data_IF_459910011292
#
_entry.id   IF_459910011292
#
_cell.length_a   1.000
_cell.length_b   1.000
_cell.length_c   1.000
_cell.angle_alpha   90.00
_cell.angle_beta   90.00
_cell.angle_gamma   90.00
#
_symmetry.space_group_name_H-M   'P 1'
#
loop_
_entity.id
_entity.type
_entity.pdbx_description
1 polymer ?
#
# COMPACT_ATOMS: atom_id res chain seq x y z
N UNK A 1 3.41 35.33 0.23
CA UNK A 1 3.37 34.50 1.37
C UNK A 1 2.55 33.76 1.54
N UNK A 2 2.44 32.19 1.50
CA UNK A 2 1.46 31.15 1.81
C UNK A 2 1.11 31.32 3.33
N UNK A 3 -0.01 31.54 2.90
CA UNK A 3 -0.46 31.53 4.73
C UNK A 3 -0.39 30.35 5.48
N UNK A 4 0.52 30.01 6.52
CA UNK A 4 0.91 28.84 7.16
C UNK A 4 -0.49 29.11 8.31
N UNK A 5 -1.24 28.07 8.39
CA UNK A 5 -1.96 27.68 9.67
C UNK A 5 -1.42 26.57 11.00
N UNK A 6 -2.05 26.26 11.93
CA UNK A 6 -1.66 25.56 13.11
C UNK A 6 -2.94 24.67 12.98
N UNK A 7 -2.28 23.51 12.77
CA UNK A 7 -3.20 22.24 12.94
C UNK A 7 -2.90 21.50 13.76
N UNK A 8 -3.99 21.15 14.64
CA UNK A 8 -3.65 20.64 16.36
C UNK A 8 -4.22 19.21 16.30
N UNK A 9 -3.83 18.27 16.66
CA UNK A 9 -4.55 17.04 16.56
C UNK A 9 -5.15 17.10 18.63
N UNK A 10 -6.72 16.72 18.52
CA UNK A 10 -7.24 16.63 19.72
C UNK A 10 -6.87 15.37 20.59
N UNK A 11 -6.47 15.28 21.80
CA UNK A 11 -6.33 14.41 22.83
C UNK A 11 -5.37 14.67 24.01
N UNK A 12 -4.68 13.36 24.78
CA UNK A 12 -4.13 13.60 26.04
C UNK A 12 -2.74 13.85 25.70
N UNK A 13 -2.41 13.61 24.84
CA UNK A 13 -1.02 14.49 24.24
C UNK A 13 -0.93 14.93 22.63
N UNK A 14 -1.48 16.15 22.92
CA UNK A 14 -1.67 17.06 21.58
C UNK A 14 -0.66 17.37 21.00
N UNK A 15 -1.06 17.28 19.82
CA UNK A 15 0.70 17.17 18.85
C UNK A 15 0.32 18.57 17.63
N UNK A 16 0.92 19.30 17.20
CA UNK A 16 0.52 20.69 16.46
C UNK A 16 1.72 20.78 15.17
N UNK A 17 0.85 20.80 14.27
CA UNK A 17 2.05 20.86 12.77
C UNK A 17 1.29 21.78 12.00
N UNK A 18 2.86 23.09 11.38
CA UNK A 18 2.78 23.86 10.83
C UNK A 18 2.22 23.45 9.50
N UNK A 19 0.95 23.82 8.71
CA UNK A 19 0.87 23.41 7.75
C UNK A 19 0.56 24.74 6.51
N UNK A 20 0.92 24.95 5.47
CA UNK A 20 0.73 25.94 4.19
C UNK A 20 -0.50 25.55 3.86
N UNK A 21 -1.36 26.68 3.38
CA UNK A 21 -2.88 26.70 3.02
C UNK A 21 -2.93 26.13 1.76
N UNK A 22 -2.41 25.78 0.67
CA UNK A 22 -2.47 24.99 -0.70
C UNK A 22 -1.73 23.35 -0.23
N UNK A 23 -0.90 23.11 0.96
CA UNK A 23 -0.65 22.06 1.20
C UNK A 23 -1.66 20.78 2.32
N UNK A 24 -1.91 19.49 1.67
CA UNK A 24 -3.01 18.53 2.12
C UNK A 24 -2.43 17.95 3.32
N UNK A 25 -3.13 18.15 4.16
CA UNK A 25 -3.20 17.72 5.79
C UNK A 25 -2.33 16.67 6.30
N UNK A 26 -2.77 15.55 5.14
CA UNK A 26 -1.76 13.89 5.14
C UNK A 26 -0.31 14.40 5.16
N UNK A 27 -0.09 14.99 4.01
CA UNK A 27 1.14 15.41 3.58
C UNK A 27 2.34 16.43 4.45
N UNK A 28 1.89 17.45 5.21
CA UNK A 28 1.98 17.88 6.01
C UNK A 28 2.39 17.42 7.67
N UNK A 29 1.62 16.21 7.75
CA UNK A 29 1.46 15.50 9.11
C UNK A 29 2.74 14.82 9.06
N UNK A 30 2.95 13.84 8.13
CA UNK A 30 3.95 12.77 7.70
C UNK A 30 5.06 13.55 7.45
N UNK A 31 5.18 14.69 7.19
CA UNK A 31 6.45 15.67 6.51
C UNK A 31 7.06 15.30 8.17
N UNK A 32 5.94 16.16 9.34
CA UNK A 32 6.41 16.31 10.61
C UNK A 32 6.66 15.32 11.68
N UNK A 33 6.66 14.13 10.91
CA UNK A 33 6.75 12.68 11.85
C UNK A 33 5.77 12.62 12.60
N UNK A 34 4.39 13.05 12.19
CA UNK A 34 3.28 12.89 13.17
C UNK A 34 2.24 12.38 12.04
N UNK A 35 2.11 10.58 12.62
CA UNK A 35 1.25 9.81 11.84
C UNK A 35 -0.08 10.17 11.66
N UNK A 36 -0.96 10.03 10.69
CA UNK A 36 -1.86 9.91 10.06
C UNK A 36 -2.28 8.57 9.67
N UNK A 37 -3.56 8.11 9.88
CA UNK A 37 -3.89 6.76 9.31
C UNK A 37 -4.18 6.97 7.59
N UNK A 38 -3.54 6.37 6.26
CA UNK A 38 -3.33 6.77 5.38
C UNK A 38 -3.49 5.22 4.71
N UNK A 39 -4.26 5.20 3.41
CA UNK A 39 -3.42 3.60 2.58
C UNK A 39 -3.74 3.84 1.04
N UNK A 40 -4.37 5.12 0.48
CA UNK A 40 -4.29 5.23 -0.77
C UNK A 40 -3.47 6.50 -1.24
N UNK A 41 -3.89 7.83 -0.66
CA UNK A 41 -3.24 9.40 -0.86
C UNK A 41 -4.17 10.01 -2.01
N UNK A 42 -5.33 9.31 -2.40
CA UNK A 42 -5.64 9.78 -3.50
C UNK A 42 -7.37 9.61 -3.32
N UNK A 43 -8.09 9.63 -2.20
CA UNK A 43 -9.51 9.86 -1.70
C UNK A 43 -10.23 8.81 -1.96
N UNK A 44 -9.76 7.66 -2.23
CA UNK A 44 -10.52 6.59 -2.74
C UNK A 44 -10.58 5.56 -1.23
N UNK A 45 -9.69 5.39 -0.51
CA UNK A 45 -9.87 4.20 0.71
C UNK A 45 -10.67 4.40 1.88
N UNK A 46 -10.34 6.15 2.34
CA UNK A 46 -11.59 6.42 3.24
C UNK A 46 -10.56 6.26 4.52
N UNK A 47 -9.56 5.60 4.67
CA UNK A 47 -8.59 5.84 5.80
C UNK A 47 -7.63 6.58 6.33
N UNK A 48 -7.93 7.46 5.80
CA UNK A 48 -6.94 9.09 6.49
C UNK A 48 -7.99 10.08 6.82
N UNK A 49 -9.51 9.32 6.83
CA UNK A 49 -10.89 10.23 7.49
C UNK A 49 -10.78 10.48 9.03
N UNK A 50 -10.43 11.75 9.05
CA UNK A 50 -10.19 12.83 10.31
C UNK A 50 -11.97 13.95 10.86
N UNK A 51 -11.88 14.12 12.18
CA UNK A 51 -12.85 15.08 12.53
C UNK A 51 -12.25 16.18 12.76
N UNK A 52 -13.14 17.31 12.53
CA UNK A 52 -12.60 18.85 12.21
C UNK A 52 -13.65 19.58 13.62
N UNK A 53 -13.00 19.60 14.78
CA UNK A 53 -13.51 19.56 15.58
C UNK A 53 -13.55 21.47 15.70
N UNK A 54 -12.88 22.13 15.44
CA UNK A 54 -12.62 23.73 15.41
C UNK A 54 -12.07 24.30 13.60
N UNK A 55 -12.05 25.36 13.06
CA UNK A 55 -11.33 25.61 12.27
C UNK A 55 -11.97 25.31 10.89
N UNK A 56 -11.59 25.87 9.68
CA UNK A 56 -11.87 25.60 8.37
C UNK A 56 -11.06 24.27 6.80
N UNK A 57 -11.39 23.78 6.77
CA UNK A 57 -10.95 22.71 5.97
C UNK A 57 -11.26 23.12 4.25
N UNK A 58 -10.61 23.13 3.56
CA UNK A 58 -10.99 22.67 2.05
C UNK A 58 -10.56 21.50 1.41
N UNK A 59 -11.81 20.92 1.02
CA UNK A 59 -11.67 19.64 0.21
C UNK A 59 -12.29 19.77 -1.03
N UNK A 60 -11.81 18.90 -2.29
CA UNK A 60 -12.75 18.48 -3.39
C UNK A 60 -13.51 17.42 -2.46
N UNK A 61 -15.13 17.64 -3.36
CA UNK A 61 -16.19 16.82 -3.31
C UNK A 61 -15.58 15.63 -3.36
N UNK A 62 -16.02 14.36 -2.08
CA UNK A 62 -15.28 13.22 -2.35
C UNK A 62 -16.50 12.74 -2.57
N UNK A 63 -16.21 11.02 -3.36
CA UNK A 63 -17.45 10.29 -3.94
C UNK A 63 -18.47 9.62 -2.27
N UNK A 64 -19.38 9.78 -2.29
CA UNK A 64 -20.25 9.18 -1.01
C UNK A 64 -20.16 8.02 -0.29
N UNK A 65 -19.41 6.69 -1.75
CA UNK A 65 -18.90 5.46 -1.20
C UNK A 65 -18.09 5.76 -0.20
N UNK A 66 -17.02 6.70 -0.09
CA UNK A 66 -15.97 6.91 0.51
C UNK A 66 -16.04 7.88 1.98
N UNK A 67 -16.69 9.08 1.80
CA UNK A 67 -17.26 9.88 2.77
C UNK A 67 -18.99 10.31 2.43
N UNK A 68 -19.78 9.70 3.22
CA UNK A 68 -21.07 10.05 2.90
C UNK A 68 -21.51 11.80 3.23
N UNK A 69 -22.71 12.10 2.91
CA UNK A 69 -22.89 13.36 3.20
C UNK A 69 -22.77 13.46 4.87
N UNK A 70 -24.13 12.36 5.23
CA UNK A 70 -24.18 12.49 6.92
C UNK A 70 -22.73 12.88 7.70
N UNK A 71 -21.42 11.91 7.64
CA UNK A 71 -20.08 11.81 8.08
C UNK A 71 -19.71 13.51 7.64
N UNK A 72 -19.59 14.01 6.30
CA UNK A 72 -19.52 15.10 5.82
C UNK A 72 -20.57 16.37 6.86
N UNK A 73 -21.53 16.22 7.08
CA UNK A 73 -22.34 17.25 8.08
C UNK A 73 -21.67 16.87 9.41
N UNK A 74 -21.26 15.53 9.96
CA UNK A 74 -20.86 15.68 11.13
C UNK A 74 -19.38 16.03 11.64
N UNK A 75 -18.72 16.61 10.76
CA UNK A 75 -16.97 16.99 10.22
C UNK A 75 -16.53 16.76 10.00
N UNK A 76 -16.45 15.38 9.37
CA UNK A 76 -15.23 14.40 8.60
C UNK A 76 -14.88 14.87 7.37
N UNK A 77 -13.84 14.60 7.15
CA UNK A 77 -12.95 15.05 6.55
C UNK A 77 -12.07 14.31 5.94
N UNK A 78 -11.20 13.93 4.71
CA UNK A 78 -10.20 13.45 4.38
C UNK A 78 -9.04 14.25 4.41
N UNK A 79 -8.39 13.43 5.17
CA UNK A 79 -6.63 14.36 5.59
C UNK A 79 -6.07 14.48 4.17
N UNK A 80 -5.83 13.30 3.27
CA UNK A 80 -5.27 13.26 1.94
C UNK A 80 -5.74 14.24 1.24
N UNK A 81 -6.86 15.06 1.28
CA UNK A 81 -7.71 15.96 -0.11
C UNK A 81 -8.23 17.11 0.62
N UNK A 82 -7.97 17.23 2.09
CA UNK A 82 -8.18 18.36 2.99
C UNK A 82 -6.68 19.29 3.00
N UNK A 83 -6.49 20.84 3.01
CA UNK A 83 -6.20 21.74 2.97
C UNK A 83 -6.74 22.94 4.10
N UNK A 84 -6.34 23.00 4.93
CA UNK A 84 -6.58 24.51 6.11
C UNK A 84 -6.74 25.52 5.12
N UNK A 85 -7.60 26.12 5.79
CA UNK A 85 -8.16 27.65 5.45
C UNK A 85 -7.87 28.70 6.92
N UNK A 86 -7.75 28.16 7.22
CA UNK A 86 -7.56 29.12 8.86
C UNK A 86 -7.32 27.86 9.86
N UNK A 87 -6.47 28.37 11.38
CA UNK A 87 -5.93 27.32 12.33
C UNK A 87 -7.00 26.18 12.37
N UNK A 88 -6.85 25.37 12.80
CA UNK A 88 -7.77 24.09 12.95
C UNK A 88 -7.30 23.26 13.84
N UNK A 89 -8.81 22.63 14.78
CA UNK A 89 -8.86 21.15 15.46
C UNK A 89 -9.29 20.08 15.01
N UNK A 90 -8.34 18.67 14.97
CA UNK A 90 -8.73 17.83 14.59
C UNK A 90 -8.95 16.99 15.36
N UNK A 91 -9.52 15.88 15.61
CA UNK A 91 -9.90 14.58 16.19
C UNK A 91 -9.51 13.27 15.11
N UNK A 92 -8.62 12.04 15.56
CA UNK A 92 -8.01 11.20 15.16
C UNK A 92 -8.38 10.42 15.51
N UNK A 93 -9.08 9.08 14.92
CA UNK A 93 -9.26 7.78 15.32
C UNK A 93 -8.52 6.99 16.50
N UNK A 94 -8.81 6.98 17.63
CA UNK A 94 -7.92 6.06 18.78
C UNK A 94 -7.03 5.09 18.64
N UNK A 95 -6.45 4.17 17.70
CA UNK A 95 -5.78 3.59 16.74
C UNK A 95 -4.40 4.44 16.44
N UNK A 96 -5.37 5.50 15.42
CA UNK A 96 -3.71 6.01 15.27
C UNK A 96 -2.52 6.54 16.10
N UNK A 97 -2.22 6.17 17.27
CA UNK A 97 -0.98 5.60 18.26
C UNK A 97 0.03 4.56 17.51
N UNK A 98 -0.46 3.71 16.67
CA UNK A 98 0.12 2.67 16.77
C UNK A 98 0.55 2.66 14.96
N UNK A 99 0.39 3.28 14.56
CA UNK A 99 0.97 3.14 12.56
C UNK A 99 2.75 3.30 12.29
N UNK A 100 3.04 3.29 11.12
CA UNK A 100 4.31 3.87 10.90
C UNK A 100 4.86 4.56 10.98
N UNK A 101 6.10 5.50 11.92
CA UNK A 101 6.72 6.59 11.92
C UNK A 101 7.76 7.21 11.04
N UNK A 102 7.49 6.49 9.93
CA UNK A 102 8.73 7.49 9.34
C UNK A 102 8.49 8.37 8.76
N UNK A 103 9.16 9.50 8.78
CA UNK A 103 9.04 11.30 7.97
C UNK A 103 8.74 10.50 6.03
N UNK A 104 7.81 10.93 6.12
CA UNK A 104 7.33 11.24 4.68
C UNK A 104 8.44 12.43 3.85
N UNK A 105 9.09 12.04 2.21
CA UNK A 105 9.80 12.95 2.33
C UNK A 105 9.89 12.98 0.88
N UNK A 106 10.85 13.68 -0.25
CA UNK A 106 10.63 13.65 -1.52
C UNK A 106 12.21 12.80 -1.81
N UNK A 107 12.46 12.07 -3.04
CA UNK A 107 13.20 11.11 -3.01
C UNK A 107 13.56 11.24 -4.67
N UNK A 108 15.09 11.70 -4.68
CA UNK A 108 15.28 11.01 -5.99
C UNK A 108 16.11 9.65 -5.95
N UNK A 109 16.61 8.70 -7.27
CA UNK A 109 17.42 7.58 -7.18
C UNK A 109 17.13 7.55 -8.83
N UNK A 110 17.87 6.55 -9.47
CA UNK A 110 17.79 6.19 -10.82
C UNK A 110 17.30 4.54 -10.70
N UNK A 111 16.94 3.93 -11.86
CA UNK A 111 16.71 2.67 -12.41
C UNK A 111 18.20 2.30 -12.29
N UNK A 112 18.27 1.45 -11.14
CA UNK A 112 19.30 0.13 -11.47
C UNK A 112 19.19 -0.93 -12.51
N UNK A 113 17.97 -1.76 -12.45
CA UNK A 113 17.52 -2.49 -13.53
C UNK A 113 16.09 -3.00 -13.54
N UNK A 114 15.64 -3.43 -14.72
CA UNK A 114 14.35 -3.59 -15.07
C UNK A 114 14.58 -4.88 -15.92
N UNK A 115 13.70 -5.64 -15.08
CA UNK A 115 13.80 -7.50 -15.23
C UNK A 115 11.82 -7.67 -15.62
N UNK A 116 11.97 -7.77 -17.60
CA UNK A 116 10.98 -8.98 -17.15
C UNK A 116 10.35 -10.33 -16.26
N UNK A 117 9.65 -10.53 -15.81
CA UNK A 117 9.20 -11.44 -14.68
C UNK A 117 7.85 -11.72 -14.99
N UNK A 118 7.72 -11.89 -15.94
CA UNK A 118 6.18 -12.71 -16.26
C UNK A 118 5.03 -11.69 -17.04
N UNK A 119 4.30 -12.26 -17.92
CA UNK A 119 3.62 -11.41 -19.33
C UNK A 119 3.24 -9.83 -18.65
N UNK A 120 3.64 -8.98 -18.69
CA UNK A 120 2.98 -7.53 -18.60
C UNK A 120 3.45 -7.28 -17.35
N UNK A 121 4.44 -7.91 -17.05
CA UNK A 121 4.73 -7.71 -15.40
C UNK A 121 6.35 -7.58 -15.27
N UNK A 122 7.15 -6.52 -14.98
CA UNK A 122 8.43 -6.20 -14.51
C UNK A 122 8.46 -5.60 -13.06
N UNK A 123 9.73 -6.41 -12.63
CA UNK A 123 10.49 -6.09 -11.38
C UNK A 123 11.44 -4.77 -11.87
N UNK A 124 10.99 -3.79 -11.41
CA UNK A 124 11.95 -2.37 -11.15
C UNK A 124 12.65 -2.17 -10.06
N UNK A 125 14.02 -2.23 -10.28
CA UNK A 125 15.00 -1.45 -8.91
C UNK A 125 15.31 -0.46 -9.54
N UNK A 126 15.41 0.42 -8.04
CA UNK A 126 15.74 1.76 -7.78
C UNK A 126 17.05 2.12 -7.06
N UNK A 127 18.09 2.62 -7.25
CA UNK A 127 18.58 2.92 -6.43
C UNK A 127 18.54 4.72 -5.97
N UNK A 128 18.34 4.47 -4.77
CA UNK A 128 18.05 6.01 -4.31
C UNK A 128 19.24 6.61 -3.78
N UNK A 129 19.33 8.13 -4.31
CA UNK A 129 20.41 8.52 -3.66
C UNK A 129 20.54 8.89 -2.62
N UNK A 130 19.72 8.76 -1.26
CA UNK A 130 19.65 8.62 0.52
C UNK A 130 18.86 7.33 0.19
N UNK A 131 18.98 6.46 1.57
CA UNK A 131 18.27 5.32 1.98
C UNK A 131 16.95 5.76 2.86
N UNK A 132 15.79 5.16 2.09
CA UNK A 132 14.37 5.45 2.43
C UNK A 132 14.33 4.78 4.27
N UNK A 133 14.37 4.85 5.24
CA UNK A 133 13.19 4.22 6.13
C UNK A 133 12.09 3.95 5.85
N UNK A 134 11.58 2.85 6.18
CA UNK A 134 10.05 2.48 5.18
C UNK A 134 9.96 1.22 6.98
N UNK A 135 8.82 0.96 6.76
CA UNK A 135 7.97 -0.48 7.31
C UNK A 135 7.54 -1.27 6.06
N UNK A 136 7.41 -2.70 6.24
CA UNK A 136 7.46 -3.74 5.33
C UNK A 136 6.12 -3.55 5.07
N UNK A 137 5.94 -4.07 3.58
CA UNK A 137 4.55 -3.51 2.76
C UNK A 137 3.82 -1.96 2.55
N UNK A 138 5.03 -1.00 2.88
CA UNK A 138 4.87 0.38 2.20
C UNK A 138 4.99 0.67 0.85
N UNK A 139 4.41 1.96 0.58
CA UNK A 139 4.50 2.33 -0.81
C UNK A 139 5.23 3.66 -0.89
N UNK A 140 6.06 3.85 -2.50
CA UNK A 140 5.83 5.32 -2.55
C UNK A 140 4.89 5.51 -3.74
N UNK A 141 4.84 6.90 -3.79
CA UNK A 141 4.57 7.69 -5.10
C UNK A 141 5.69 7.70 -6.41
N UNK A 142 5.57 7.54 -7.18
CA UNK A 142 7.03 7.64 -8.52
C UNK A 142 6.10 8.87 -8.98
N UNK A 143 6.89 9.82 -9.50
CA UNK A 143 6.18 10.90 -10.76
C UNK A 143 6.50 10.48 -12.09
N UNK A 144 5.86 10.41 -12.73
CA UNK A 144 5.56 10.56 -14.54
C UNK A 144 6.38 11.25 -15.20
N UNK A 145 7.37 11.43 -15.71
CA UNK A 145 8.03 12.28 -16.36
C UNK A 145 7.57 13.32 -16.58
N UNK A 146 7.43 14.51 -17.06
CA UNK A 146 6.92 15.40 -17.52
C UNK A 146 5.24 15.89 -17.94
N UNK A 147 4.52 15.26 -16.22
CA UNK A 147 3.29 15.16 -16.35
C UNK A 147 2.45 15.84 -15.50
N UNK A 148 3.45 15.70 -14.27
CA UNK A 148 3.17 15.85 -13.13
C UNK A 148 2.27 14.89 -12.06
N UNK A 149 1.64 13.71 -12.54
CA UNK A 149 0.84 12.41 -12.84
C UNK A 149 1.95 12.06 -11.64
N UNK A 150 1.24 11.25 -10.78
CA UNK A 150 1.95 10.03 -9.77
C UNK A 150 1.25 9.02 -9.58
N UNK A 151 1.72 7.92 -9.44
CA UNK A 151 1.66 6.43 -9.25
C UNK A 151 2.14 5.95 -8.01
N UNK A 152 1.15 5.17 -7.21
CA UNK A 152 1.35 4.50 -5.86
C UNK A 152 1.73 2.85 -6.76
N UNK A 153 3.34 2.41 -6.13
CA UNK A 153 3.81 0.97 -6.07
C UNK A 153 4.47 0.99 -4.68
N UNK A 154 3.99 -0.65 -4.18
CA UNK A 154 4.33 -1.03 -3.51
C UNK A 154 5.65 -1.53 -3.28
N UNK A 155 6.58 -0.66 -1.95
CA UNK A 155 8.19 -1.91 -2.08
C UNK A 155 7.79 -3.29 -2.10
N UNK A 156 8.48 -4.04 -2.84
CA UNK A 156 8.76 -5.32 -2.80
C UNK A 156 9.97 -6.10 -1.59
N UNK A 157 11.18 -5.65 -1.73
CA UNK A 157 12.23 -5.11 -0.17
C UNK A 157 11.60 -5.17 0.89
N UNK A 158 12.45 -6.12 1.81
CA UNK A 158 12.38 -5.71 3.12
C UNK A 158 12.96 -4.58 3.46
N UNK A 159 12.58 -3.74 4.78
CA UNK A 159 13.12 -2.71 5.17
C UNK A 159 14.97 -2.78 5.84
N UNK A 160 15.42 -2.72 5.16
CA UNK A 160 17.36 -2.82 5.02
C UNK A 160 17.32 -1.80 4.73
N UNK A 161 18.62 -1.54 5.50
CA UNK A 161 19.85 -0.40 5.33
C UNK A 161 20.17 -0.25 4.21
N UNK A 162 19.21 -0.65 2.98
CA UNK A 162 20.11 -0.81 1.28
C UNK A 162 19.94 0.16 0.76
N UNK A 163 20.23 0.98 -0.37
CA UNK A 163 19.65 1.81 -1.10
C UNK A 163 19.11 1.55 -2.54
N UNK A 164 18.58 0.59 -2.26
CA UNK A 164 17.47 0.31 -3.43
C UNK A 164 16.07 -0.31 -2.65
N UNK A 165 15.16 0.26 -3.86
CA UNK A 165 13.71 -0.31 -3.70
C UNK A 165 13.19 -1.12 -4.84
N UNK A 166 12.93 -2.21 -4.13
CA UNK A 166 12.45 -3.01 -5.49
C UNK A 166 10.66 -3.09 -5.57
N UNK A 167 9.92 -3.10 -6.83
CA UNK A 167 8.48 -2.56 -7.50
C UNK A 167 8.62 -3.50 -8.17
N UNK A 168 7.33 -4.22 -8.04
CA UNK A 168 6.23 -5.01 -9.22
C UNK A 168 5.26 -4.41 -9.91
N UNK A 169 5.45 -4.52 -11.00
CA UNK A 169 4.78 -3.42 -12.44
C UNK A 169 4.37 -3.92 -13.20
N UNK A 170 2.65 -3.81 -13.20
CA UNK A 170 1.76 -4.66 -14.28
C UNK A 170 1.55 -3.62 -15.43
N UNK A 171 1.73 -3.75 -16.37
CA UNK A 171 1.38 -3.08 -17.57
C UNK A 171 -0.37 -3.08 -17.59
N UNK A 172 -0.47 -1.20 -17.26
CA UNK A 172 -2.24 -0.98 -18.27
C UNK A 172 -2.16 -0.90 -19.09
N UNK A 173 -2.69 -1.73 -20.53
CA UNK A 173 -2.83 -0.79 -21.61
C UNK A 173 -3.84 0.64 -21.29
N UNK A 174 -2.88 1.26 -22.40
CA UNK A 174 -3.42 2.87 -22.40
C UNK A 174 -2.73 3.51 -21.16
N UNK A 175 -2.10 3.08 -19.82
CA UNK A 175 -2.03 3.45 -18.96
C UNK A 175 -0.98 4.62 -18.96
N UNK A 176 -1.02 6.14 -18.74
CA UNK A 176 0.18 6.74 -18.54
C UNK A 176 1.68 6.70 -17.96
N UNK A 177 1.73 5.86 -16.41
CA UNK A 177 2.92 5.07 -16.11
C UNK A 177 3.38 4.40 -16.71
N UNK A 178 2.41 2.90 -17.14
CA UNK A 178 2.89 1.87 -17.47
C UNK A 178 3.10 2.01 -18.77
N UNK A 179 2.04 1.50 -19.59
CA UNK A 179 2.28 1.35 -21.31
C UNK A 179 2.73 2.83 -22.04
N UNK A 180 2.83 4.14 -21.17
CA UNK A 180 3.15 5.34 -21.80
C UNK A 180 5.08 5.42 -21.27
N UNK A 181 5.09 4.92 -20.47
CA UNK A 181 6.43 5.57 -19.76
C UNK A 181 7.43 4.03 -19.21
N UNK A 182 6.97 3.61 -18.42
CA UNK A 182 7.52 2.01 -17.47
C UNK A 182 8.01 1.24 -18.79
N UNK A 183 7.17 0.50 -19.90
CA UNK A 183 7.15 -0.21 -20.49
C UNK A 183 7.19 0.47 -21.91
N UNK A 184 7.71 1.69 -21.91
CA UNK A 184 8.34 1.96 -23.18
C UNK A 184 9.03 2.92 -23.42
N UNK A 185 10.03 3.88 -22.89
CA UNK A 185 10.83 4.35 -22.47
C UNK A 185 11.86 4.96 -21.43
N UNK A 186 11.52 4.05 -20.03
CA UNK A 186 12.09 4.02 -19.60
C UNK A 186 13.63 2.92 -19.36
N UNK A 187 14.71 3.37 -19.20
CA UNK A 187 15.90 2.26 -18.84
C UNK A 187 16.35 2.78 -18.00
N UNK A 188 17.44 1.54 -17.20
CA UNK A 188 18.74 2.20 -16.66
C UNK A 188 19.42 3.16 -16.66
N UNK A 189 19.76 3.73 -15.46
CA UNK A 189 19.87 4.99 -15.54
C UNK A 189 19.22 5.99 -15.65
N UNK A 190 18.21 6.16 -15.90
CA UNK A 190 17.25 7.01 -15.88
C UNK A 190 16.72 7.37 -14.06
N UNK A 191 16.48 8.59 -14.56
CA UNK A 191 15.98 9.44 -12.93
C UNK A 191 15.13 9.07 -12.65
N UNK A 192 14.59 8.84 -11.55
CA UNK A 192 13.19 8.52 -10.82
C UNK A 192 12.90 9.73 -9.89
N UNK A 193 11.66 10.33 -9.88
CA UNK A 193 11.00 11.29 -8.62
C UNK A 193 10.19 10.09 -8.04
N UNK A 194 10.38 10.27 -6.63
CA UNK A 194 9.25 9.57 -5.92
C UNK A 194 8.72 10.41 -4.64
N UNK A 195 8.24 10.00 -3.78
CA UNK A 195 7.72 10.65 -1.89
C UNK A 195 7.45 9.59 -1.68
N UNK A 196 7.24 9.37 -0.66
CA UNK A 196 7.26 8.35 0.88
C UNK A 196 8.12 8.34 1.98
N UNK A 197 7.81 7.13 2.85
CA UNK A 197 6.95 6.20 2.52
C UNK A 197 5.36 6.61 3.10
N UNK A 198 4.98 5.85 2.22
CA UNK A 198 3.37 5.99 2.22
C UNK A 198 2.35 4.42 2.64
N UNK A 199 1.46 4.87 3.81
CA UNK A 199 0.56 3.42 4.03
C UNK A 199 0.49 2.90 5.16
N UNK A 200 -0.11 2.64 5.75
CA UNK A 200 -0.46 1.50 6.68
C UNK A 200 -0.91 -0.07 6.19
N UNK A 201 -0.58 -0.44 5.46
CA UNK A 201 -0.20 -1.80 5.37
C UNK A 201 1.24 -2.45 5.63
N UNK A 202 1.59 -2.22 7.20
CA UNK A 202 2.61 -3.05 7.01
C UNK A 202 2.66 -4.17 7.95
N UNK A 203 3.64 -4.71 8.39
CA UNK A 203 3.55 -6.10 8.97
C UNK A 203 3.38 -5.98 10.94
N UNK A 204 2.45 -6.23 11.27
CA UNK A 204 2.24 -6.37 12.65
C UNK A 204 3.39 -6.93 13.90
N UNK A 205 4.25 -6.42 14.18
CA UNK A 205 5.10 -6.71 15.10
C UNK A 205 4.72 -7.51 16.15
N UNK A 206 3.87 -7.05 16.51
CA UNK A 206 2.86 -7.62 17.94
C UNK A 206 2.50 -9.18 17.97
N UNK A 207 2.10 -9.15 16.66
CA UNK A 207 1.01 -10.38 16.20
C UNK A 207 2.01 -11.58 15.97
N UNK A 208 2.21 -12.39 16.93
CA UNK A 208 3.22 -13.72 17.13
C UNK A 208 2.51 -14.94 16.16
N UNK A 209 1.10 -14.97 15.62
CA UNK A 209 0.84 -16.30 15.37
C UNK A 209 1.31 -16.28 13.89
N UNK A 210 0.67 -17.51 13.27
CA UNK A 210 0.74 -17.52 11.52
C UNK A 210 0.00 -16.88 10.84
N UNK A 211 0.95 -16.37 9.67
CA UNK A 211 0.37 -15.38 8.47
C UNK A 211 -0.07 -16.19 7.88
N UNK A 212 -1.25 -15.23 7.27
CA UNK A 212 -1.81 -16.00 5.56
C UNK A 212 -1.54 -14.86 4.79
N UNK A 213 -1.00 -14.57 3.51
CA UNK A 213 -0.80 -13.66 2.55
C UNK A 213 -1.25 -14.07 1.22
N UNK A 214 -2.26 -13.28 0.98
CA UNK A 214 -3.14 -13.35 -0.14
C UNK A 214 -3.06 -12.51 -1.28
N UNK A 215 -1.99 -12.66 -2.36
CA UNK A 215 -1.67 -11.76 -3.07
C UNK A 215 -2.94 -12.02 -4.70
N UNK A 216 -2.65 -11.14 -5.33
CA UNK A 216 -3.15 -10.86 -6.97
C UNK A 216 -2.66 -10.00 -7.71
N UNK A 217 -2.19 -11.32 -8.72
CA UNK A 217 -1.37 -10.23 -9.50
C UNK A 217 0.22 -9.76 -8.43
N UNK A 218 0.69 -8.30 -9.04
CA UNK A 218 1.63 -7.51 -8.40
C UNK A 218 1.37 -7.04 -7.11
N UNK A 219 0.15 -7.38 -6.35
CA UNK A 219 -0.19 -7.35 -5.06
C UNK A 219 0.92 -8.47 -4.34
N UNK A 220 1.66 -9.01 -5.02
CA UNK A 220 2.63 -10.12 -3.94
C UNK A 220 3.68 -8.90 -3.40
N UNK A 221 4.04 -7.86 -4.44
CA UNK A 221 4.88 -7.21 -4.25
C UNK A 221 4.98 -6.43 -2.17
N UNK A 222 4.24 -6.06 -1.60
CA UNK A 222 4.24 -5.85 -0.56
C UNK A 222 4.31 -7.01 0.45
N UNK A 223 3.93 -8.11 -0.16
CA UNK A 223 3.38 -9.44 0.84
C UNK A 223 5.02 -10.05 0.63
N UNK A 224 5.88 -9.95 -0.85
CA UNK A 224 7.12 -10.35 -0.47
C UNK A 224 8.16 -9.78 0.43
N UNK A 225 7.88 -8.25 0.86
CA UNK A 225 8.46 -6.96 1.72
C UNK A 225 7.97 -8.02 3.15
N UNK A 226 6.96 -7.80 3.43
CA UNK A 226 6.10 -8.58 5.10
C UNK A 226 6.79 -9.99 4.64
N UNK A 227 6.59 -10.86 3.96
CA UNK A 227 7.37 -12.23 4.64
C UNK A 227 8.71 -12.32 4.61
N UNK A 228 9.51 -11.64 4.09
CA UNK A 228 10.80 -11.08 4.19
C UNK A 228 11.66 -10.49 5.23
N UNK A 229 10.61 -9.69 5.63
CA UNK A 229 10.94 -8.77 7.24
C UNK A 229 10.22 -9.78 8.25
N UNK A 230 9.07 -10.58 8.20
CA UNK A 230 8.96 -11.55 9.09
C UNK A 230 9.51 -12.29 9.45
N UNK A 231 10.25 -13.17 8.53
CA UNK A 231 11.80 -14.65 9.05
C UNK A 231 12.43 -13.56 9.35
N UNK A 232 12.64 -12.71 8.92
CA UNK A 232 14.25 -11.94 9.64
C UNK A 232 13.69 -11.65 11.08
N UNK A 233 12.94 -11.05 11.70
CA UNK A 233 12.44 -11.36 13.10
C UNK A 233 11.92 -12.60 13.27
N UNK A 234 11.51 -13.70 13.36
CA UNK A 234 11.22 -14.86 13.38
C UNK A 234 11.19 -16.20 12.46
N UNK A 235 12.61 -16.76 12.54
CA UNK A 235 13.06 -17.32 10.93
C UNK A 235 12.18 -18.82 11.32
N UNK A 236 11.67 -19.18 12.12
CA UNK A 236 10.67 -20.47 12.14
C UNK A 236 9.39 -19.75 11.84
N UNK A 237 8.42 -18.62 11.93
CA UNK A 237 7.46 -18.21 11.66
C UNK A 237 6.54 -19.09 10.16
N UNK A 238 5.64 -19.57 10.84
CA UNK A 238 4.62 -19.94 10.01
C UNK A 238 3.87 -19.32 8.90
N UNK A 239 3.82 -19.14 7.41
CA UNK A 239 3.16 -18.13 6.48
C UNK A 239 2.86 -18.71 5.33
N UNK A 240 1.63 -18.93 5.34
CA UNK A 240 0.94 -19.24 3.89
C UNK A 240 0.94 -18.28 3.46
N UNK A 241 1.93 -18.22 2.01
CA UNK A 241 1.24 -17.42 1.28
C UNK A 241 0.75 -18.15 -0.39
N UNK A 242 -0.48 -16.89 -0.97
CA UNK A 242 -1.40 -17.78 -2.01
C UNK A 242 -0.96 -16.51 -2.94
N UNK A 243 -0.77 -17.00 -4.12
CA UNK A 243 -0.51 -16.43 -5.46
C UNK A 243 -0.98 -16.34 -6.28
N UNK A 244 -2.58 -15.46 -6.79
CA UNK A 244 -3.36 -15.56 -7.33
C UNK A 244 -3.64 -14.81 -8.62
N UNK A 245 -3.39 -15.52 -9.94
CA UNK A 245 -3.27 -14.84 -11.50
C UNK A 245 -4.13 -15.73 -12.25
N UNK A 246 -3.92 -15.23 -13.70
CA UNK A 246 -5.00 -16.16 -14.20
C UNK A 246 -4.62 -16.62 -15.32
N UNK A 247 -3.58 -16.70 -15.30
CA UNK A 247 -2.52 -17.86 -16.38
C UNK A 247 -1.27 -18.13 -15.65
N UNK A 248 -0.65 -19.16 -16.04
CA UNK A 248 0.88 -19.86 -15.81
C UNK A 248 1.69 -18.66 -15.89
N UNK A 249 1.74 -17.67 -17.27
CA UNK A 249 2.46 -16.83 -17.65
C UNK A 249 2.26 -15.48 -16.86
N UNK A 250 1.29 -15.21 -16.17
CA UNK A 250 1.07 -14.16 -14.77
C UNK A 250 2.15 -14.47 -13.84
N UNK A 251 2.37 -15.89 -13.62
CA UNK A 251 2.96 -15.99 -12.26
C UNK A 251 4.61 -15.41 -12.20
N UNK A 252 5.40 -15.13 -11.57
CA UNK A 252 6.93 -15.02 -11.34
C UNK A 252 7.27 -14.85 -9.81
N UNK A 253 8.90 -14.97 -9.58
CA UNK A 253 9.04 -15.19 -8.64
C UNK A 253 8.90 -16.56 -7.96
N UNK A 254 8.33 -17.53 -8.70
CA UNK A 254 7.54 -19.07 -8.20
C UNK A 254 9.34 -19.70 -7.66
N UNK A 255 10.34 -19.81 -8.20
CA UNK A 255 11.62 -20.49 -7.89
C UNK A 255 11.84 -19.37 -6.66
N UNK A 256 11.76 -18.10 -6.76
CA UNK A 256 12.22 -17.45 -5.20
C UNK A 256 11.62 -17.89 -4.20
N UNK A 257 10.08 -18.41 -4.22
CA UNK A 257 9.47 -18.60 -3.39
C UNK A 257 9.75 -20.38 -2.67
N UNK A 258 9.85 -21.29 -3.88
CA UNK A 258 10.27 -22.40 -4.03
C UNK A 258 11.07 -22.34 -2.97
N UNK A 259 12.32 -21.91 -3.32
CA UNK A 259 13.28 -21.57 -2.27
C UNK A 259 13.35 -21.18 -1.30
N UNK A 260 12.62 -20.20 -1.01
CA UNK A 260 12.17 -19.83 0.59
C UNK A 260 11.74 -20.67 1.54
N UNK A 261 10.59 -22.03 1.03
CA UNK A 261 10.23 -22.49 1.48
C UNK A 261 10.94 -23.62 1.38
N UNK A 262 12.07 -23.73 0.94
CA UNK A 262 13.21 -25.20 0.75
C UNK A 262 13.90 -24.35 2.03
N UNK A 263 14.02 -23.42 2.79
CA UNK A 263 14.64 -22.78 3.64
C UNK A 263 14.19 -22.49 4.63
N UNK A 264 12.72 -22.20 4.96
CA UNK A 264 12.13 -21.97 6.40
C UNK A 264 10.83 -23.21 6.30
N UNK A 265 11.21 -24.27 6.80
CA UNK A 265 9.95 -24.93 6.54
C UNK A 265 8.32 -24.67 6.54
N UNK A 266 8.35 -23.30 7.85
CA UNK A 266 7.06 -22.92 8.20
C UNK A 266 6.33 -21.79 6.53
N UNK A 267 7.35 -22.17 6.07
CA UNK A 267 6.90 -20.74 4.55
C UNK A 267 6.24 -22.24 3.86
N UNK A 268 5.18 -21.79 3.29
CA UNK A 268 4.09 -22.68 2.30
C UNK A 268 3.87 -21.57 1.28
N UNK A 269 3.89 -21.72 -0.73
CA UNK A 269 3.61 -21.18 -1.15
C UNK A 269 2.88 -22.23 -2.29
N UNK A 270 1.58 -21.33 -2.64
CA UNK A 270 0.57 -21.82 -3.47
C UNK A 270 -0.08 -21.01 -4.58
N UNK A 271 0.66 -21.31 -5.57
CA UNK A 271 0.46 -20.41 -6.91
C UNK A 271 -1.08 -20.83 -7.09
N UNK A 272 -1.95 -20.29 -7.86
CA UNK A 272 -3.69 -20.20 -7.52
C UNK A 272 -4.19 -19.48 -9.34
N UNK A 273 -4.42 -19.94 -10.00
CA UNK A 273 -4.53 -19.84 -11.48
C UNK A 273 -5.87 -20.03 -11.76
N UNK A 274 -6.64 -18.57 -11.96
CA UNK A 274 -8.60 -18.76 -12.22
C UNK A 274 -8.44 -18.79 -13.67
N UNK A 275 -7.72 -19.39 -15.13
CA UNK A 275 -8.58 -19.59 -16.21
C UNK A 275 -7.59 -20.32 -16.15
N UNK A 276 -6.91 -21.13 -15.99
CA UNK A 276 -5.35 -21.93 -16.75
C UNK A 276 -5.73 -23.77 -15.27
N UNK A 277 -5.54 -24.75 -15.61
CA UNK A 277 -5.54 -26.36 -15.16
C UNK A 277 -3.96 -26.60 -15.21
N UNK A 278 -3.54 -27.43 -14.20
CA UNK A 278 -2.72 -27.89 -14.50
C UNK A 278 -1.23 -27.72 -13.56
N UNK A 279 -0.99 -26.73 -13.50
CA UNK A 279 -0.42 -26.07 -12.75
C UNK A 279 -0.73 -25.96 -11.56
N UNK A 280 -0.27 -25.89 -10.09
CA UNK A 280 -0.94 -25.31 -8.57
C UNK A 280 -2.32 -25.84 -8.92
N UNK A 281 -2.69 -24.44 -8.15
CA UNK A 281 -4.09 -24.75 -7.34
C UNK A 281 -4.97 -24.30 -8.03
N UNK A 282 -6.32 -24.63 -9.00
CA UNK A 282 -7.14 -24.31 -10.21
C UNK A 282 -7.94 -23.05 -8.68
N UNK A 283 -8.45 -22.08 -9.36
CA UNK A 283 -9.54 -20.82 -8.39
C UNK A 283 -9.31 -19.90 -8.08
N UNK A 284 -9.77 -19.17 -7.57
CA UNK A 284 -9.25 -17.62 -6.60
C UNK A 284 -8.96 -18.22 -5.30
N UNK A 285 -7.63 -16.99 -4.60
CA UNK A 285 -7.45 -17.13 -3.77
C UNK A 285 -8.05 -17.68 -2.59
N UNK A 286 -9.24 -16.59 -2.37
CA UNK A 286 -10.09 -16.84 -1.22
C UNK A 286 -10.87 -18.14 -0.85
N UNK A 287 -10.78 -18.63 -2.37
CA UNK A 287 -11.73 -20.38 -2.34
C UNK A 287 -11.11 -21.48 -1.94
N UNK A 288 -9.63 -20.80 -2.58
CA UNK A 288 -8.47 -21.96 -2.12
C UNK A 288 -8.08 -21.65 -0.68
N UNK A 289 -8.23 -20.90 -0.15
CA UNK A 289 -7.71 -20.47 1.61
C UNK A 289 -9.05 -21.10 2.48
N UNK A 290 -10.00 -21.07 1.89
CA UNK A 290 -11.44 -21.70 2.71
C UNK A 290 -11.03 -23.15 2.59
N UNK A 291 -10.98 -23.88 1.17
CA UNK A 291 -10.47 -25.33 1.48
C UNK A 291 -9.52 -25.93 2.27
N UNK A 292 -8.52 -24.99 2.77
CA UNK A 292 -7.15 -25.39 3.11
C UNK A 292 -7.45 -25.08 4.77
N UNK A 293 -8.04 -24.67 5.37
CA UNK A 293 -8.24 -24.36 6.56
C UNK A 293 -9.56 -24.34 7.59
N UNK A 294 -9.95 -24.76 8.08
CA UNK A 294 -11.35 -25.02 9.35
C UNK A 294 -11.42 -23.80 10.09
N UNK A 295 -10.08 -23.10 10.52
CA UNK A 295 -10.41 -21.98 11.57
C UNK A 295 -9.26 -21.54 11.13
N UNK A 296 -8.95 -19.87 11.00
CA UNK A 296 -8.01 -18.96 10.98
C UNK A 296 -7.89 -18.27 12.45
N UNK A 297 -8.24 -18.62 13.57
CA UNK A 297 -7.97 -18.08 15.05
C UNK A 297 -6.50 -18.16 15.04
N UNK A 298 -6.02 -16.94 15.69
CA UNK A 298 -5.23 -17.04 16.05
C UNK A 298 -3.68 -16.51 14.42
N UNK A 299 -4.50 -16.18 13.51
CA UNK A 299 -3.81 -16.60 12.16
C UNK A 299 -4.18 -14.58 12.44
N UNK A 300 -2.65 -13.87 11.45
CA UNK A 300 -3.12 -12.45 11.05
C UNK A 300 -3.36 -12.89 9.11
N UNK A 301 -4.00 -12.03 8.53
CA UNK A 301 -4.00 -11.88 7.84
C UNK A 301 -3.51 -10.72 6.14
N UNK A 302 -2.66 -10.72 5.20
CA UNK A 302 -2.47 -9.72 4.61
C UNK A 302 -2.90 -9.81 3.39
N UNK A 303 -3.44 -8.69 2.88
CA UNK A 303 -4.12 -9.25 1.52
C UNK A 303 -3.95 -8.22 0.47
N UNK A 304 -3.44 -8.34 -0.54
CA UNK A 304 -2.92 -7.38 -1.50
C UNK A 304 -3.53 -7.41 -3.00
N UNK A 305 -4.03 -6.74 -3.70
CA UNK A 305 -4.31 -6.72 -5.23
C UNK A 305 -5.29 -6.27 -5.11
N UNK A 306 -6.18 -6.66 -6.49
CA UNK A 306 -7.60 -5.79 -7.00
C UNK A 306 -8.47 -6.00 -5.56
N UNK A 307 -9.17 -4.87 -6.22
CA UNK A 307 -10.18 -4.54 -4.74
C UNK A 307 -11.69 -5.73 -4.88
N UNK A 308 -11.57 -6.23 -5.79
CA UNK A 308 -12.66 -7.16 -5.54
C UNK A 308 -11.75 -8.91 -4.74
N UNK A 309 -10.44 -9.07 -5.34
CA UNK A 309 -10.09 -9.87 -4.97
C UNK A 309 -9.83 -9.99 -3.52
N UNK A 310 -9.43 -8.25 -2.64
CA UNK A 310 -9.12 -8.10 -1.46
C UNK A 310 -10.57 -8.19 -0.52
N UNK A 311 -11.84 -7.65 -1.17
CA UNK A 311 -12.87 -7.78 -0.87
C UNK A 311 -13.55 -9.68 -0.58
N UNK A 312 -13.33 -10.34 -1.95
CA UNK A 312 -13.10 -11.72 -1.40
C UNK A 312 -12.61 -12.43 -0.29
N UNK A 313 -10.88 -12.02 -0.31
CA UNK A 313 -10.35 -12.82 0.74
C UNK A 313 -10.59 -12.28 2.23
N UNK A 314 -10.98 -11.22 2.51
CA UNK A 314 -11.88 -10.32 3.75
C UNK A 314 -12.64 -11.56 4.04
N UNK A 315 -14.08 -11.51 3.13
CA UNK A 315 -15.05 -12.52 3.23
C UNK A 315 -14.42 -13.92 4.00
N UNK A 316 -13.55 -14.69 2.57
CA UNK A 316 -13.01 -15.68 3.56
C UNK A 316 -12.15 -15.85 4.53
N UNK A 317 -11.39 -15.22 4.70
CA UNK A 317 -10.68 -14.86 6.39
C UNK A 317 -12.21 -15.05 7.40
N UNK A 318 -12.89 -13.68 7.28
CA UNK A 318 -13.82 -14.02 8.56
C UNK A 318 -14.85 -15.12 8.29
N UNK A 319 -15.02 -16.20 7.36
CA UNK A 319 -15.59 -17.03 7.19
C UNK A 319 -15.34 -17.92 8.35
N UNK A 320 -13.97 -18.26 7.99
CA UNK A 320 -12.74 -19.21 8.71
C UNK A 320 -12.85 -18.22 10.28
N UNK A 321 -13.48 -17.75 10.50
CA UNK A 321 -13.79 -17.22 11.95
C UNK A 321 -12.18 -16.16 12.35
N UNK A 322 -11.38 -15.36 11.50
CA UNK A 322 -10.61 -14.60 12.11
C UNK A 322 -11.27 -13.00 12.32
N UNK A 323 -10.86 -13.16 13.30
CA UNK A 323 -11.08 -11.52 13.53
C UNK A 323 -10.84 -10.18 12.52
N UNK A 324 -11.87 -9.06 12.55
CA UNK A 324 -11.72 -8.22 11.65
C UNK A 324 -10.35 -7.49 12.18
N UNK A 325 -9.83 -7.20 13.32
CA UNK A 325 -9.23 -6.74 13.58
C UNK A 325 -7.53 -7.58 13.04
N UNK A 326 -7.29 -8.56 12.32
CA UNK A 326 -5.87 -9.48 12.50
C UNK A 326 -6.19 -9.96 11.17
N UNK A 327 -6.43 -8.80 10.01
CA UNK A 327 -6.96 -8.85 8.56
C UNK A 327 -6.63 -7.23 8.10
N UNK A 328 -5.50 -7.53 7.77
CA UNK A 328 -4.92 -5.90 6.75
C UNK A 328 -5.10 -5.94 5.27
N UNK A 329 -4.85 -4.79 4.90
CA UNK A 329 -5.42 -5.13 3.38
C UNK A 329 -4.92 -3.84 3.02
N UNK A 330 -4.95 -4.21 1.41
CA UNK A 330 -4.26 -2.97 0.85
C UNK A 330 -4.67 -3.23 -0.78
N UNK A 331 -5.63 -2.25 -1.33
CA UNK A 331 -6.37 -2.03 -2.72
C UNK A 331 -5.70 -1.60 -3.76
N UNK A 332 -5.36 -1.78 -4.63
CA UNK A 332 -4.56 -1.31 -5.98
C UNK A 332 -6.05 -0.50 -6.59
N UNK A 333 -6.59 0.32 -6.23
CA UNK A 333 -7.72 0.93 -6.62
C UNK A 333 -7.13 2.29 -7.84
N UNK A 334 -7.68 1.52 -9.43
CA UNK A 334 -7.10 2.84 -10.18
C UNK A 334 -7.35 4.12 -9.84
N UNK A 335 -6.24 5.05 -9.76
CA UNK A 335 -6.46 6.31 -9.82
C UNK A 335 -7.28 7.03 -10.72
N UNK A 336 -8.04 7.79 -10.16
CA UNK A 336 -9.15 8.49 -11.03
C UNK A 336 -8.52 8.65 -12.67
N UNK A 337 -9.06 9.41 -13.37
CA UNK A 337 -8.81 10.01 -14.82
C UNK A 337 -8.86 11.65 -14.52
N UNK A 338 -7.28 11.42 -14.63
CA UNK A 338 -7.86 13.28 -14.42
C UNK A 338 -8.41 13.90 -15.95
N UNK A 339 -9.19 14.46 -15.81
CA UNK A 339 -10.07 15.36 -16.43
C UNK A 339 -9.15 16.34 -16.93
N UNK A 340 -7.97 16.43 -18.07
CA UNK A 340 -7.43 17.85 -18.43
C UNK A 340 -8.43 18.88 -18.41
N UNK A 341 -8.05 19.68 -17.25
CA UNK A 341 -8.39 21.30 -17.69
C UNK A 341 -7.93 21.79 -18.99
N UNK A 342 -9.17 22.02 -19.59
CA UNK A 342 -8.57 22.22 -21.26
C UNK A 342 -7.99 24.06 -20.87
N UNK A 343 -6.81 24.04 -21.83
CA UNK A 343 -6.27 25.43 -21.09
C UNK A 343 -6.92 26.72 -21.28
#
# INVERSE_FOLDING_TARGET
>A
MDRVHSVQVAGSDPRTVEVAGDQRLLDAFLRNGVYLPNSCNQGTCGTCKVKVLRGIVEQPTPSETVLSADEQTSGYVLACQSTPKSDVEIEVPLDAGCGPRHVLRDLTGKVHEIREVADDTVALTVRLDDPLEFSAGQYVEITVPGTGEVRQYSMANPPRSDDHLEFHVRRVGGGLATDGWIFDSLAEGHAVEMRGPWGDFVHDADADGPMILLAGGTGLAPLKSIALHALELDPEREIHLYHGVRYRSDLYDVEFWESLADRHPGVHYTPCLSREEGFGRHGYVGDVLVEDFDSLRGFSAYLCGPPAMVDAGVKACKRRRMPGRSIHREKYTPAPVSESVPA
#
